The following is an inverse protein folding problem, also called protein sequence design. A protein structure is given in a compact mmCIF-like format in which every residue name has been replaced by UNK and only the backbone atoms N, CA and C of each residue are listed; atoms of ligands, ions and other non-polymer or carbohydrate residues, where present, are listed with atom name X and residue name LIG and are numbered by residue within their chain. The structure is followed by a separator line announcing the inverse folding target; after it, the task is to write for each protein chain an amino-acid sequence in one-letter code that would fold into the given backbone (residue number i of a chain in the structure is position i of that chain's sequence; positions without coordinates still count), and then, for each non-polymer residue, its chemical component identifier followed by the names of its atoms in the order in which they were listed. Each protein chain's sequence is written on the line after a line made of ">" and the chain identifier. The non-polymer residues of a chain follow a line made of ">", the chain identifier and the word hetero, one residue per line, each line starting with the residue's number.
data_IF_828259486978
#
_entry.id   IF_828259486978
#
_cell.length_a   1.000
_cell.length_b   1.000
_cell.length_c   1.000
_cell.angle_alpha   90.00
_cell.angle_beta   90.00
_cell.angle_gamma   90.00
#
_symmetry.space_group_name_H-M   'P 1'
#
loop_
_entity.id
_entity.type
_entity.pdbx_description
1 polymer ?
#
# COMPACT_ATOMS: atom_id res chain seq x y z
N UNK A 1 9.23 27.38 9.27
CA UNK A 1 11.08 26.88 9.74
C UNK A 1 11.91 26.72 8.59
N UNK A 2 12.67 27.31 7.85
CA UNK A 2 13.47 27.50 7.20
C UNK A 2 14.27 26.22 6.65
N UNK A 3 14.25 25.46 5.51
CA UNK A 3 15.12 24.61 4.57
C UNK A 3 16.50 25.53 4.88
N UNK A 4 18.11 24.85 5.62
CA UNK A 4 18.88 25.00 5.55
C UNK A 4 19.57 23.43 4.77
N UNK A 5 19.85 24.11 3.01
CA UNK A 5 21.05 23.14 2.28
C UNK A 5 22.41 23.40 2.56
N UNK A 6 23.02 22.42 3.75
CA UNK A 6 23.86 21.60 3.15
C UNK A 6 24.87 21.68 2.13
N UNK A 7 25.35 22.05 1.37
CA UNK A 7 26.56 21.55 0.08
C UNK A 7 27.83 21.06 0.84
N UNK A 8 27.94 20.19 0.36
CA UNK A 8 29.06 19.55 0.78
C UNK A 8 30.60 19.46 -0.68
N UNK A 9 31.39 20.33 -0.37
CA UNK A 9 32.50 20.51 -1.71
C UNK A 9 33.31 19.19 -2.12
N UNK A 10 33.58 18.79 -3.41
CA UNK A 10 34.19 18.44 -3.86
C UNK A 10 35.31 18.58 -4.10
N UNK A 11 36.52 18.02 -3.88
CA UNK A 11 37.88 18.11 -3.47
C UNK A 11 38.66 17.61 -4.75
N UNK A 12 39.15 17.99 -5.61
CA UNK A 12 40.39 17.50 -7.10
C UNK A 12 41.27 17.45 -6.54
N UNK A 13 42.19 16.20 -6.99
CA UNK A 13 43.75 16.87 -7.52
C UNK A 13 44.44 16.03 -7.15
N UNK A 14 45.32 14.90 -7.27
CA UNK A 14 46.64 14.56 -7.07
C UNK A 14 47.18 13.14 -7.96
N UNK A 15 47.14 13.64 -9.13
CA UNK A 15 48.88 12.56 -9.39
C UNK A 15 49.97 11.93 -9.03
N UNK A 16 49.72 10.66 -9.21
CA UNK A 16 51.34 10.35 -8.62
C UNK A 16 51.17 9.17 -9.05
N UNK A 17 51.81 8.31 -10.03
CA UNK A 17 52.77 7.57 -11.01
C UNK A 17 53.77 7.02 -10.02
N UNK A 18 53.05 5.58 -10.28
CA UNK A 18 54.29 4.58 -9.89
C UNK A 18 54.20 3.25 -10.36
N UNK A 19 54.92 2.99 -11.28
CA UNK A 19 54.81 1.75 -11.79
C UNK A 19 55.81 0.59 -10.80
N UNK A 20 55.12 -1.01 -10.81
CA UNK A 20 55.76 -2.03 -10.54
C UNK A 20 54.88 -2.81 -10.91
N UNK A 21 55.94 -3.64 -12.09
CA UNK A 21 55.59 -4.95 -12.94
C UNK A 21 55.35 -5.90 -12.59
N UNK A 22 55.01 -6.81 -13.31
CA UNK A 22 54.63 -8.33 -13.29
C UNK A 22 53.89 -9.47 -12.28
N UNK A 23 53.26 -9.88 -12.44
CA UNK A 23 53.20 -11.39 -11.80
C UNK A 23 51.87 -11.98 -12.41
N UNK A 24 51.75 -12.64 -13.28
CA UNK A 24 50.86 -12.96 -14.47
C UNK A 24 49.94 -14.32 -13.22
N UNK A 25 48.96 -14.34 -13.05
CA UNK A 25 48.07 -15.60 -12.66
C UNK A 25 46.37 -15.14 -13.31
N UNK A 26 46.29 -16.01 -14.44
CA UNK A 26 45.34 -15.46 -15.04
C UNK A 26 44.09 -16.87 -14.22
N UNK A 27 43.37 -16.05 -12.84
CA UNK A 27 42.20 -16.52 -12.90
C UNK A 27 40.79 -15.83 -13.15
N UNK A 28 40.44 -16.10 -14.95
CA UNK A 28 38.72 -15.33 -15.02
C UNK A 28 37.95 -16.17 -13.65
N UNK A 29 37.91 -14.87 -12.75
CA UNK A 29 36.46 -14.96 -11.85
C UNK A 29 35.94 -14.64 -12.93
N UNK A 30 34.60 -15.54 -13.21
CA UNK A 30 33.41 -15.06 -13.78
C UNK A 30 32.53 -14.87 -12.48
N UNK A 31 32.21 -13.23 -13.42
CA UNK A 31 31.45 -11.96 -12.60
C UNK A 31 30.14 -13.09 -12.00
N UNK A 32 30.19 -12.70 -10.98
CA UNK A 32 28.59 -13.52 -10.51
C UNK A 32 27.71 -13.13 -11.38
N UNK A 33 26.90 -14.36 -12.19
CA UNK A 33 25.39 -14.05 -12.94
C UNK A 33 24.73 -13.28 -11.89
N UNK A 34 24.28 -11.80 -12.83
CA UNK A 34 23.49 -11.21 -12.05
C UNK A 34 21.85 -11.65 -12.03
N UNK A 35 21.23 -12.32 -11.29
CA UNK A 35 20.20 -12.64 -11.12
C UNK A 35 19.15 -12.00 -11.14
N UNK A 36 18.54 -12.22 -12.01
CA UNK A 36 17.45 -10.76 -12.41
C UNK A 36 16.20 -11.55 -11.92
N UNK A 37 15.73 -10.86 -10.56
CA UNK A 37 14.52 -11.18 -10.04
C UNK A 37 13.69 -11.00 -11.50
N UNK A 38 12.70 -12.55 -11.24
CA UNK A 38 11.48 -12.20 -12.28
C UNK A 38 9.79 -11.59 -11.53
N UNK A 39 10.51 -11.25 -10.22
CA UNK A 39 9.64 -10.11 -9.45
C UNK A 39 9.62 -9.50 -9.24
N UNK A 40 8.35 -8.68 -9.32
CA UNK A 40 8.16 -7.14 -9.52
C UNK A 40 6.89 -6.86 -9.46
N UNK A 41 6.65 -5.75 -9.83
CA UNK A 41 5.29 -4.56 -10.08
C UNK A 41 3.95 -5.02 -10.25
N UNK A 42 4.12 -6.20 -11.18
CA UNK A 42 3.14 -7.14 -12.02
C UNK A 42 3.57 -8.40 -11.81
N UNK A 43 4.61 -8.96 -11.14
CA UNK A 43 4.23 -10.25 -10.54
C UNK A 43 4.80 -10.31 -9.67
N UNK A 44 4.22 -9.94 -8.01
CA UNK A 44 4.25 -9.58 -7.24
C UNK A 44 5.04 -10.97 -6.34
N UNK A 45 6.19 -11.29 -5.54
CA UNK A 45 6.36 -12.08 -4.89
C UNK A 45 5.81 -12.53 -3.68
N UNK A 46 5.42 -13.94 -4.19
CA UNK A 46 4.33 -14.40 -2.97
C UNK A 46 5.39 -14.42 -1.10
N UNK A 47 5.61 -13.49 -0.18
CA UNK A 47 6.30 -13.92 0.27
C UNK A 47 6.18 -14.22 1.96
N UNK A 48 6.38 -15.91 2.33
CA UNK A 48 5.84 -15.58 3.61
C UNK A 48 6.15 -15.24 4.93
N UNK A 49 5.08 -14.35 5.79
CA UNK A 49 5.79 -13.71 6.97
C UNK A 49 6.08 -15.03 7.97
N UNK A 50 7.35 -14.53 8.44
CA UNK A 50 8.06 -15.45 9.26
C UNK A 50 8.33 -15.36 10.84
N UNK A 51 7.69 -14.36 11.11
CA UNK A 51 7.66 -13.68 12.30
C UNK A 51 7.18 -12.22 12.18
N UNK A 52 6.51 -12.45 13.58
CA UNK A 52 5.78 -10.69 14.00
C UNK A 52 5.84 -10.58 15.44
N UNK A 53 6.44 -9.34 15.94
CA UNK A 53 6.94 -8.80 17.42
C UNK A 53 6.04 -7.70 17.68
N UNK A 54 5.17 -7.42 18.31
CA UNK A 54 4.66 -5.73 18.97
C UNK A 54 6.18 -5.31 19.80
N UNK A 55 6.17 -3.81 19.16
CA UNK A 55 7.76 -3.32 19.82
C UNK A 55 6.99 -2.29 20.79
N UNK A 56 5.79 -2.22 21.41
CA UNK A 56 5.17 -1.58 22.42
C UNK A 56 4.90 -2.25 23.64
N UNK A 57 5.39 -1.64 24.51
CA UNK A 57 5.64 -2.20 25.96
C UNK A 57 3.88 -2.02 26.31
N UNK A 58 3.46 -2.54 27.57
CA UNK A 58 2.16 -2.01 28.15
C UNK A 58 1.86 -0.72 28.53
N UNK A 59 0.73 -0.51 27.90
CA UNK A 59 -0.13 0.89 28.04
C UNK A 59 0.28 2.04 27.02
N UNK A 60 1.16 1.55 25.74
CA UNK A 60 1.09 2.10 24.70
C UNK A 60 0.07 2.53 24.09
N UNK A 61 -0.47 3.85 23.55
CA UNK A 61 -1.81 3.76 22.84
C UNK A 61 -1.54 3.27 21.29
N UNK A 62 -0.16 3.43 20.87
CA UNK A 62 0.08 2.67 19.86
C UNK A 62 0.28 1.06 19.59
N UNK A 63 0.40 0.65 18.27
CA UNK A 63 0.67 -0.76 17.93
C UNK A 63 1.72 -0.53 16.87
N UNK A 64 3.05 -0.93 17.54
CA UNK A 64 4.35 -1.16 16.35
C UNK A 64 4.91 -2.26 15.83
N UNK A 65 5.07 -2.62 14.72
CA UNK A 65 5.09 -4.69 15.14
C UNK A 65 6.80 -4.23 13.84
N UNK A 66 7.21 -5.03 14.44
CA UNK A 66 8.59 -5.65 13.92
C UNK A 66 8.03 -7.07 12.91
N UNK A 67 8.09 -6.97 11.49
CA UNK A 67 7.62 -8.05 11.13
C UNK A 67 8.62 -8.47 10.19
N UNK A 68 8.61 -10.14 10.25
CA UNK A 68 9.95 -10.10 9.06
C UNK A 68 9.42 -11.24 8.01
N UNK A 69 10.06 -11.06 6.74
CA UNK A 69 9.24 -11.64 5.44
C UNK A 69 10.81 -12.65 4.81
N UNK A 70 10.36 -14.01 4.26
CA UNK A 70 11.16 -14.50 3.39
C UNK A 70 11.26 -13.92 2.35
N UNK A 71 12.63 -13.68 1.57
CA UNK A 71 13.19 -13.58 0.44
C UNK A 71 13.57 -15.03 -0.33
N UNK A 72 13.78 -15.88 0.25
CA UNK A 72 13.88 -16.85 -0.58
C UNK A 72 13.91 -17.81 -1.65
N UNK A 73 14.33 -17.87 -2.91
CA UNK A 73 13.98 -18.26 -4.09
C UNK A 73 13.73 -16.96 -4.67
N UNK A 74 13.29 -15.79 -4.02
CA UNK A 74 12.86 -14.67 -5.14
C UNK A 74 13.76 -14.10 -5.68
N UNK A 75 15.05 -13.93 -5.59
CA UNK A 75 16.11 -13.24 -6.19
C UNK A 75 16.13 -11.92 -6.09
N UNK A 76 15.32 -11.26 -5.16
CA UNK A 76 15.28 -10.03 -4.62
C UNK A 76 16.42 -9.69 -3.68
N UNK A 77 16.72 -8.52 -4.12
CA UNK A 77 17.54 -7.86 -3.68
C UNK A 77 17.24 -6.03 -3.28
N UNK A 78 18.37 -5.87 -1.84
CA UNK A 78 18.08 -4.08 -1.63
C UNK A 78 19.26 -3.71 -1.14
N UNK A 79 19.06 -2.52 -0.74
CA UNK A 79 20.15 -1.93 0.35
C UNK A 79 19.21 -1.04 1.35
N UNK A 80 20.44 -0.57 1.77
CA UNK A 80 19.68 0.57 3.16
C UNK A 80 19.59 1.92 2.35
N UNK A 81 17.83 1.86 2.86
CA UNK A 81 17.05 2.98 2.74
C UNK A 81 16.22 2.91 1.26
N UNK A 82 16.24 1.53 0.95
CA UNK A 82 15.26 1.01 0.04
C UNK A 82 13.86 0.89 0.74
N UNK A 83 12.84 0.63 0.00
CA UNK A 83 11.35 0.06 0.24
C UNK A 83 10.68 -0.70 -0.36
N UNK A 84 10.33 -1.82 0.13
CA UNK A 84 9.33 -2.83 -0.56
C UNK A 84 7.91 -2.15 -0.47
N UNK A 85 7.31 -2.75 -1.74
CA UNK A 85 5.91 -2.48 -1.66
C UNK A 85 4.87 -3.74 -1.37
N UNK A 86 3.96 -3.97 -0.62
CA UNK A 86 3.34 -4.71 -0.21
C UNK A 86 1.94 -4.39 -0.96
N UNK A 87 1.26 -5.60 -1.20
CA UNK A 87 0.04 -5.45 -2.01
C UNK A 87 -1.23 -5.87 -0.79
N UNK A 88 -1.88 -5.01 -0.29
CA UNK A 88 -2.70 -5.31 0.68
C UNK A 88 -3.99 -5.84 0.31
N UNK A 89 -4.75 -6.39 1.15
CA UNK A 89 -5.91 -6.72 0.98
C UNK A 89 -6.97 -6.00 1.90
N UNK A 90 -8.34 -5.46 1.30
CA UNK A 90 -9.42 -4.46 2.47
C UNK A 90 -9.36 -5.23 3.43
N UNK A 91 -10.41 -4.68 4.42
CA UNK A 91 -10.56 -5.26 5.52
C UNK A 91 -12.33 -5.54 5.29
N UNK A 92 -12.60 -7.00 5.21
CA UNK A 92 -13.93 -7.41 4.92
C UNK A 92 -15.02 -6.82 5.30
N UNK A 93 -15.06 -6.61 6.84
CA UNK A 93 -16.06 -5.98 7.26
C UNK A 93 -16.41 -4.09 7.18
N UNK A 94 -15.20 -3.80 6.35
CA UNK A 94 -15.57 -2.43 5.51
C UNK A 94 -15.94 -2.80 4.24
N UNK A 95 -15.82 -3.60 3.39
CA UNK A 95 -16.34 -4.25 2.61
C UNK A 95 -17.49 -4.39 2.19
N UNK A 96 -18.08 -5.23 3.54
CA UNK A 96 -19.71 -5.48 3.74
C UNK A 96 -20.15 -4.16 4.08
N UNK A 97 -19.82 -3.04 4.55
CA UNK A 97 -20.66 -2.06 5.09
C UNK A 97 -20.48 -1.51 4.06
N UNK A 98 -20.18 -0.70 2.66
CA UNK A 98 -20.42 -0.78 1.81
C UNK A 98 -20.83 -1.22 0.27
N UNK A 99 -21.21 -2.31 0.64
CA UNK A 99 -22.18 -3.46 -0.30
C UNK A 99 -23.69 -2.78 0.71
N UNK A 100 -23.18 -3.36 1.92
CA UNK A 100 -25.28 -3.21 2.35
C UNK A 100 -25.51 -1.42 2.16
N UNK A 101 -24.67 -0.77 2.17
CA UNK A 101 -24.94 0.54 1.85
C UNK A 101 -25.49 0.77 1.00
N UNK A 102 -24.78 0.52 -0.03
CA UNK A 102 -25.43 0.46 -0.97
C UNK A 102 -26.18 -0.03 -2.51
N UNK A 103 -26.67 -1.12 -0.52
CA UNK A 103 -28.28 -2.01 -1.22
C UNK A 103 -27.93 -3.19 -2.28
N UNK A 104 -26.61 -3.41 -2.60
CA UNK A 104 -26.45 -4.39 -3.31
C UNK A 104 -26.27 -5.66 -3.10
N UNK A 105 -25.68 -6.67 -3.57
CA UNK A 105 -25.55 -8.31 -3.37
C UNK A 105 -24.53 -8.44 -3.35
N UNK A 106 -23.53 -9.29 -2.25
CA UNK A 106 -22.17 -9.39 -2.53
C UNK A 106 -22.42 -10.63 -3.39
N UNK A 107 -22.40 -11.26 -3.89
CA UNK A 107 -22.14 -12.58 -4.56
C UNK A 107 -22.93 -12.03 -6.09
N UNK A 108 -22.96 -10.61 -6.39
CA UNK A 108 -23.67 -10.25 -7.28
C UNK A 108 -22.40 -10.37 -8.50
N UNK A 109 -22.16 -10.89 -9.56
CA UNK A 109 -20.96 -11.39 -10.55
C UNK A 109 -20.73 -10.44 -11.09
N UNK A 110 -19.28 -9.77 -11.13
CA UNK A 110 -18.46 -9.15 -11.77
C UNK A 110 -17.45 -9.78 -12.74
N UNK A 111 -16.84 -9.20 -13.19
CA UNK A 111 -15.65 -9.52 -14.40
C UNK A 111 -14.30 -8.88 -13.82
N UNK A 112 -13.57 -10.01 -13.57
CA UNK A 112 -11.71 -9.42 -12.73
C UNK A 112 -11.28 -8.74 -13.69
N UNK A 113 -9.88 -7.92 -13.30
CA UNK A 113 -9.25 -7.36 -14.24
C UNK A 113 -8.15 -9.14 -15.15
N UNK A 114 -8.23 -10.10 -14.80
CA UNK A 114 -7.72 -11.21 -15.16
C UNK A 114 -8.80 -11.48 -16.41
N UNK A 115 -9.94 -11.33 -16.20
CA UNK A 115 -10.98 -11.84 -17.02
C UNK A 115 -11.92 -13.06 -16.63
N UNK A 116 -11.17 -13.45 -15.22
CA UNK A 116 -12.41 -14.08 -14.52
C UNK A 116 -13.37 -13.59 -13.62
N UNK A 117 -14.88 -14.84 -13.52
CA UNK A 117 -16.08 -13.91 -13.35
C UNK A 117 -15.52 -14.69 -11.32
N UNK A 118 -16.01 -13.15 -10.60
CA UNK A 118 -15.78 -13.24 -9.54
C UNK A 118 -16.94 -12.64 -8.81
N UNK A 119 -17.34 -12.79 -7.16
CA UNK A 119 -18.25 -11.92 -6.80
C UNK A 119 -17.76 -10.40 -6.48
N UNK A 120 -18.91 -9.73 -5.90
CA UNK A 120 -18.56 -8.03 -6.07
C UNK A 120 -17.96 -7.93 -4.54
N UNK A 121 -17.91 -8.75 -3.54
CA UNK A 121 -17.28 -8.49 -2.19
C UNK A 121 -15.59 -9.29 -2.42
N UNK A 122 -15.36 -9.82 -3.03
CA UNK A 122 -14.45 -10.39 -3.63
C UNK A 122 -13.09 -9.15 -4.58
N UNK A 123 -13.97 -8.85 -5.82
CA UNK A 123 -13.87 -7.79 -6.33
C UNK A 123 -13.14 -6.75 -5.47
N UNK A 124 -13.99 -6.38 -4.74
CA UNK A 124 -13.93 -4.85 -4.32
C UNK A 124 -12.49 -5.16 -2.93
N UNK A 125 -12.94 -5.90 -2.55
CA UNK A 125 -11.74 -6.55 -1.30
C UNK A 125 -10.64 -6.56 -1.86
N UNK A 126 -10.03 -6.91 -3.16
CA UNK A 126 -9.05 -7.57 -4.06
C UNK A 126 -8.57 -6.12 -4.72
N UNK A 127 -9.13 -5.56 -5.25
CA UNK A 127 -9.13 -4.63 -6.72
C UNK A 127 -9.28 -3.31 -6.24
N UNK A 128 -9.75 -2.94 -5.31
CA UNK A 128 -10.40 -1.47 -5.03
C UNK A 128 -10.11 -0.91 -3.46
N UNK A 129 -9.65 0.60 -4.19
CA UNK A 129 -9.11 1.31 -2.81
C UNK A 129 -10.85 1.48 -2.64
N UNK A 130 -11.18 1.07 -1.53
CA UNK A 130 -12.49 1.01 -0.87
C UNK A 130 -12.60 2.40 0.51
N UNK A 131 -11.74 2.86 0.73
CA UNK A 131 -11.12 3.61 1.82
C UNK A 131 -10.84 5.31 1.63
N UNK A 132 -10.06 5.44 0.23
CA UNK A 132 -9.85 6.66 -0.04
C UNK A 132 -10.99 7.52 -0.71
N UNK A 133 -11.23 8.72 0.00
CA UNK A 133 -12.35 9.61 -0.67
C UNK A 133 -11.09 10.78 -1.04
N UNK A 134 -11.65 10.93 -2.81
CA UNK A 134 -10.98 12.42 -3.33
C UNK A 134 -11.71 13.17 -4.16
N UNK A 135 -11.62 14.08 -4.75
CA UNK A 135 -12.65 15.09 -5.31
C UNK A 135 -12.94 14.57 -6.53
N UNK A 136 -12.18 13.94 -7.17
CA UNK A 136 -12.43 12.96 -8.61
C UNK A 136 -13.53 11.90 -7.96
N UNK A 137 -13.55 11.17 -6.90
CA UNK A 137 -14.01 10.45 -6.73
C UNK A 137 -16.24 10.76 -6.27
N UNK A 138 -16.06 12.09 -5.42
CA UNK A 138 -16.64 13.00 -5.01
C UNK A 138 -17.60 13.99 -6.61
N UNK A 139 -16.51 14.02 -7.31
CA UNK A 139 -17.46 14.33 -8.70
C UNK A 139 -18.35 13.17 -9.21
N UNK A 140 -17.91 11.98 -9.32
CA UNK A 140 -18.34 10.74 -10.28
C UNK A 140 -19.57 10.44 -9.35
N UNK A 141 -19.31 10.46 -7.82
CA UNK A 141 -20.37 10.02 -7.11
C UNK A 141 -21.57 11.20 -7.04
N UNK A 142 -21.46 12.78 -7.52
CA UNK A 142 -22.60 13.73 -7.50
C UNK A 142 -22.98 13.51 -9.34
N UNK A 143 -22.48 12.93 -10.28
CA UNK A 143 -22.57 12.43 -11.52
C UNK A 143 -23.40 11.75 -11.44
N UNK A 144 -23.69 10.38 -10.79
CA UNK A 144 -24.70 9.43 -10.83
C UNK A 144 -25.95 9.72 -9.82
N UNK A 145 -25.48 11.15 -8.86
CA UNK A 145 -27.06 11.38 -8.32
C UNK A 145 -26.22 12.59 -7.54
N UNK A 146 -26.51 13.79 -8.87
CA UNK A 146 -26.82 15.35 -8.56
C UNK A 146 -27.33 15.38 -7.21
N UNK A 147 -26.08 16.52 -5.79
CA UNK A 147 -26.64 16.86 -5.33
C UNK A 147 -26.27 18.23 -4.94
N UNK A 148 -26.78 19.65 -3.96
CA UNK A 148 -26.28 20.37 -4.51
C UNK A 148 -25.37 20.71 -3.12
N UNK A 149 -25.06 20.08 -2.02
CA UNK A 149 -23.92 19.92 -1.24
C UNK A 149 -22.88 19.88 -1.72
N UNK A 150 -22.54 18.37 -2.20
CA UNK A 150 -21.44 18.14 -2.98
C UNK A 150 -21.13 18.92 -4.44
N UNK A 151 -22.23 19.46 -5.25
CA UNK A 151 -21.80 20.38 -6.11
C UNK A 151 -21.03 21.80 -5.66
N UNK A 152 -21.82 22.35 -4.26
CA UNK A 152 -20.98 23.31 -3.59
C UNK A 152 -19.40 22.73 -3.39
N UNK A 153 -19.31 21.81 -2.68
CA UNK A 153 -17.84 21.22 -2.60
C UNK A 153 -16.42 20.92 -3.19
N UNK A 154 -17.61 21.06 -4.58
CA UNK A 154 -16.36 20.88 -5.45
C UNK A 154 -16.25 21.97 -6.68
N UNK A 155 -16.64 23.33 -6.34
CA UNK A 155 -16.59 24.51 -6.85
C UNK A 155 -15.00 25.06 -6.73
N UNK A 156 -14.50 25.75 -7.65
CA UNK A 156 -12.86 25.52 -6.78
C UNK A 156 -12.16 26.76 -5.99
N UNK A 157 -13.49 27.90 -5.68
CA UNK A 157 -13.73 28.28 -4.24
C UNK A 157 -13.68 27.51 -2.58
N UNK A 158 -14.04 26.48 -2.96
CA UNK A 158 -14.71 25.74 -2.07
C UNK A 158 -13.40 24.57 -1.69
N UNK A 159 -12.42 24.59 -2.13
CA UNK A 159 -11.18 23.40 -1.87
C UNK A 159 -10.80 23.38 -0.42
N UNK A 160 -10.92 24.82 0.71
CA UNK A 160 -10.40 24.19 1.99
C UNK A 160 -12.11 23.27 2.72
N UNK A 161 -12.97 23.84 2.20
CA UNK A 161 -14.16 23.06 2.51
C UNK A 161 -14.25 21.50 1.92
N UNK A 162 -13.77 21.00 1.26
CA UNK A 162 -13.80 20.07 0.19
C UNK A 162 -12.58 19.11 1.26
N UNK A 163 -11.14 19.61 1.59
CA UNK A 163 -10.61 18.92 2.35
C UNK A 163 -10.75 18.40 3.71
N UNK A 164 -11.79 19.67 4.66
CA UNK A 164 -12.06 19.47 5.72
C UNK A 164 -13.32 18.02 5.42
N UNK A 165 -14.01 18.46 4.39
CA UNK A 165 -15.34 17.04 4.54
C UNK A 165 -14.74 16.08 3.99
N UNK A 166 -13.49 15.89 3.44
CA UNK A 166 -12.68 14.82 3.00
C UNK A 166 -11.76 13.79 4.13
N UNK A 167 -11.83 15.24 5.14
CA UNK A 167 -10.68 14.16 6.12
C UNK A 167 -11.18 13.37 7.33
N UNK A 168 -10.92 12.15 7.11
CA UNK A 168 -11.60 11.30 7.67
C UNK A 168 -12.87 10.38 7.78
N UNK A 169 -13.28 11.03 6.34
CA UNK A 169 -13.91 10.43 5.57
C UNK A 169 -13.75 8.70 4.98
N UNK A 170 -14.83 8.19 4.56
CA UNK A 170 -14.29 6.95 4.13
C UNK A 170 -15.66 7.01 2.67
N UNK A 171 -15.48 6.23 1.31
CA UNK A 171 -16.89 6.14 0.54
C UNK A 171 -18.12 5.41 0.99
N UNK A 172 -18.06 4.57 2.29
CA UNK A 172 -19.27 3.84 3.00
C UNK A 172 -19.96 5.22 4.06
N UNK A 173 -19.45 6.43 4.43
CA UNK A 173 -20.10 7.73 4.78
C UNK A 173 -20.38 8.56 3.85
N UNK A 174 -20.07 8.56 2.45
CA UNK A 174 -20.50 8.77 1.32
C UNK A 174 -22.44 8.27 0.83
N UNK A 175 -22.00 6.84 1.04
CA UNK A 175 -23.07 6.10 0.71
C UNK A 175 -24.29 5.90 1.65
N UNK A 176 -23.87 6.09 2.72
CA UNK A 176 -25.10 6.51 3.73
C UNK A 176 -24.85 7.94 4.33
N UNK A 177 -24.81 8.84 3.94
CA UNK A 177 -25.07 10.37 3.91
C UNK A 177 -25.74 10.73 2.24
N UNK A 178 -25.35 10.23 1.89
CA UNK A 178 -26.00 10.92 0.56
C UNK A 178 -26.47 9.40 -0.34
N UNK A 179 -27.50 8.50 -0.47
CA UNK A 179 -27.69 7.45 -0.89
C UNK A 179 -28.51 7.74 -2.22
N UNK A 180 -27.25 6.62 -3.04
CA UNK A 180 -27.98 6.18 -4.68
C UNK A 180 -28.66 5.13 -4.98
N UNK A 181 -29.98 5.93 -5.09
CA UNK A 181 -31.26 5.26 -5.53
C UNK A 181 -30.88 4.43 -6.60
N UNK A 182 -31.20 2.83 -6.58
CA UNK A 182 -30.79 1.96 -7.79
C UNK A 182 -29.35 1.70 -7.84
N UNK A 183 -28.25 2.22 -7.07
CA UNK A 183 -26.89 1.83 -7.57
C UNK A 183 -26.81 0.66 -8.60
N UNK A 184 -25.96 0.63 -9.54
CA UNK A 184 -25.71 -0.82 -10.20
C UNK A 184 -24.11 -1.28 -9.40
N UNK A 185 -24.09 -2.46 -9.35
CA UNK A 185 -22.59 -2.94 -8.96
C UNK A 185 -21.16 -2.08 -10.29
N UNK A 186 -21.93 -1.81 -11.31
CA UNK A 186 -20.78 -1.61 -12.29
C UNK A 186 -20.58 -0.17 -11.30
N UNK A 187 -21.23 0.60 -11.56
CA UNK A 187 -21.37 2.42 -11.43
C UNK A 187 -20.72 1.97 -9.79
N UNK A 188 -20.86 1.20 -8.96
CA UNK A 188 -20.36 1.27 -7.58
C UNK A 188 -18.91 1.14 -8.34
N UNK A 189 -18.35 0.08 -8.87
CA UNK A 189 -16.71 -0.18 -8.93
C UNK A 189 -16.40 0.50 -9.52
N UNK A 190 -17.05 1.59 -10.68
CA UNK A 190 -16.26 2.51 -11.10
C UNK A 190 -16.26 4.05 -10.41
N UNK A 191 -16.82 3.99 -9.34
CA UNK A 191 -16.41 5.40 -8.28
C UNK A 191 -14.63 4.86 -8.05
N UNK A 192 -14.53 3.56 -7.84
CA UNK A 192 -13.45 3.31 -6.83
C UNK A 192 -12.25 3.31 -7.91
N UNK A 193 -10.53 4.16 -7.86
CA UNK A 193 -9.36 3.54 -8.02
C UNK A 193 -9.12 1.97 -7.92
N UNK A 194 -8.04 2.03 -8.15
CA UNK A 194 -7.21 0.24 -8.13
C UNK A 194 -6.76 0.76 -6.78
N UNK A 195 -6.69 -0.46 -5.95
CA UNK A 195 -5.91 -0.47 -4.79
C UNK A 195 -4.92 -0.81 -4.93
N UNK A 196 -4.07 0.50 -4.38
CA UNK A 196 -2.29 0.82 -4.65
C UNK A 196 -1.93 -0.46 -3.44
N UNK A 197 -0.53 -0.57 -4.40
CA UNK A 197 0.46 -1.46 -2.78
C UNK A 197 0.86 -0.12 -2.16
N UNK A 198 1.43 -0.53 -0.72
CA UNK A 198 2.00 0.44 0.19
C UNK A 198 3.20 0.36 0.25
N UNK A 199 4.36 1.30 0.20
CA UNK A 199 5.71 1.01 0.27
C UNK A 199 5.66 1.05 2.19
N UNK A 200 6.52 0.54 2.42
CA UNK A 200 7.80 0.63 3.89
C UNK A 200 8.73 0.38 3.29
N UNK A 201 9.71 1.42 4.10
CA UNK A 201 11.13 1.30 4.76
C UNK A 201 11.51 -0.29 4.94
N UNK A 202 12.94 -0.72 4.69
CA UNK A 202 13.52 -1.47 4.92
C UNK A 202 14.14 -1.41 5.93
N UNK A 203 13.72 -2.51 6.77
CA UNK A 203 14.80 -2.40 8.33
C UNK A 203 15.56 -3.15 8.70
N UNK A 204 16.27 -3.92 7.72
CA UNK A 204 16.99 -4.80 7.99
C UNK A 204 17.85 -4.50 6.94
N UNK A 205 19.05 -5.28 7.40
CA UNK A 205 20.52 -5.22 6.52
C UNK A 205 20.60 -6.61 5.72
N UNK A 206 20.64 -6.40 4.45
CA UNK A 206 20.70 -7.49 3.64
C UNK A 206 21.82 -8.77 4.01
N UNK A 207 22.91 -7.83 3.85
CA UNK A 207 23.84 -8.59 4.53
C UNK A 207 24.10 -9.54 5.73
N UNK A 208 23.14 -9.01 6.83
CA UNK A 208 22.56 -9.80 7.92
C UNK A 208 21.36 -11.15 7.88
N UNK A 209 20.90 -10.46 7.18
CA UNK A 209 19.86 -11.27 6.85
C UNK A 209 19.62 -11.63 5.46
N UNK A 210 20.30 -12.58 4.44
CA UNK A 210 20.80 -12.67 3.11
C UNK A 210 18.95 -12.93 2.27
N UNK A 211 18.34 -13.61 3.09
CA UNK A 211 17.27 -13.97 2.26
C UNK A 211 16.00 -13.82 2.95
N UNK A 212 16.11 -12.84 3.67
CA UNK A 212 14.50 -11.79 4.30
C UNK A 212 14.57 -10.31 4.23
N UNK A 213 13.64 -9.67 4.65
CA UNK A 213 13.03 -8.28 4.74
C UNK A 213 12.37 -8.12 5.86
N UNK A 214 13.04 -7.10 6.59
CA UNK A 214 12.20 -6.64 7.73
C UNK A 214 11.62 -5.31 8.02
N UNK A 215 10.49 -5.11 8.17
CA UNK A 215 9.77 -4.03 8.30
C UNK A 215 9.44 -3.33 10.07
N UNK A 216 9.23 -2.26 10.22
CA UNK A 216 8.68 -1.62 11.32
C UNK A 216 7.34 -1.42 10.71
N UNK A 217 6.12 -1.52 11.14
CA UNK A 217 4.91 -1.13 10.30
C UNK A 217 3.85 -0.81 11.94
N UNK A 218 3.40 0.56 11.94
CA UNK A 218 2.43 0.84 12.82
C UNK A 218 1.39 0.47 12.43
N UNK A 219 0.52 -0.10 13.22
CA UNK A 219 -0.64 -0.28 12.62
C UNK A 219 -1.59 0.79 12.78
N UNK A 220 -2.50 1.74 12.05
CA UNK A 220 -3.21 2.42 12.12
C UNK A 220 -4.56 2.01 12.30
N UNK A 221 -5.09 2.72 13.50
CA UNK A 221 -6.30 2.79 13.90
C UNK A 221 -7.00 3.99 14.38
N UNK A 222 -8.54 4.58 14.13
CA UNK A 222 -8.61 5.80 15.15
C UNK A 222 -10.23 5.99 14.58
N UNK A 223 -10.76 6.65 15.58
CA UNK A 223 -12.47 6.82 15.37
C UNK A 223 -12.17 8.29 14.49
N UNK A 224 -13.47 8.48 13.49
CA UNK A 224 -13.91 9.75 12.90
C UNK A 224 -15.01 9.30 12.60
N UNK A 225 -15.35 10.15 12.46
CA UNK A 225 -17.39 10.40 11.84
C UNK A 225 -18.36 9.02 12.18
N UNK A 226 -18.45 8.38 13.74
CA UNK A 226 -18.39 7.82 14.46
C UNK A 226 -18.76 6.05 14.11
N UNK A 227 -17.24 6.10 13.06
CA UNK A 227 -16.26 5.10 12.94
C UNK A 227 -15.35 4.62 13.33
N UNK A 228 -15.03 3.53 13.91
CA UNK A 228 -13.69 2.60 13.77
C UNK A 228 -13.14 2.63 12.41
N UNK A 229 -11.72 3.69 12.25
CA UNK A 229 -11.16 3.27 10.67
C UNK A 229 -10.30 2.41 11.12
N UNK A 230 -9.44 1.78 9.94
CA UNK A 230 -8.75 0.83 9.89
C UNK A 230 -7.32 1.35 8.36
N UNK A 231 -6.46 1.18 8.71
CA UNK A 231 -5.54 1.39 7.90
C UNK A 231 -5.29 0.25 6.87
N UNK A 232 -5.92 0.50 5.85
CA UNK A 232 -5.64 -0.72 5.08
C UNK A 232 -4.13 -1.78 5.00
N UNK A 233 -3.52 -1.77 4.28
CA UNK A 233 -2.00 -2.51 4.57
C UNK A 233 -1.63 -2.42 6.34
N UNK A 234 -1.80 -1.57 7.09
CA UNK A 234 -1.03 -1.69 8.52
C UNK A 234 -1.61 -2.23 8.84
N UNK A 235 -3.39 -2.68 9.29
CA UNK A 235 -4.07 -3.88 10.01
C UNK A 235 -4.30 -5.16 8.69
N UNK A 236 -3.98 -4.62 7.78
CA UNK A 236 -3.55 -6.14 7.18
C UNK A 236 -2.89 -6.80 7.86
N UNK A 237 -1.52 -6.29 8.02
CA UNK A 237 -0.29 -7.22 7.95
C UNK A 237 -0.40 -7.11 9.82
N UNK A 238 -0.75 -6.33 10.74
CA UNK A 238 -1.12 -6.40 12.05
C UNK A 238 -2.08 -7.63 12.36
N UNK A 239 -3.10 -7.87 11.65
CA UNK A 239 -4.60 -8.68 12.02
C UNK A 239 -5.10 -9.27 11.66
N UNK A 240 -4.60 -9.79 10.23
CA UNK A 240 -5.51 -10.69 8.97
C UNK A 240 -4.30 -11.36 8.18
N UNK A 241 -3.30 -11.26 8.45
CA UNK A 241 -2.02 -12.56 7.88
C UNK A 241 -1.93 -13.34 9.49
N UNK A 242 -1.35 -14.72 9.20
CA UNK A 242 -0.85 -15.62 9.66
C UNK A 242 0.64 -15.86 10.03
N UNK A 243 1.82 -16.42 10.55
CA UNK A 243 2.35 -16.45 10.21
C UNK A 243 3.16 -18.01 9.53
N UNK A 244 3.46 -17.90 8.60
CA UNK A 244 3.67 -18.82 7.34
C UNK A 244 3.17 -18.38 6.02
N UNK A 245 1.85 -17.66 6.43
CA UNK A 245 0.73 -17.11 5.13
C UNK A 245 1.90 -15.88 4.48
N UNK A 246 1.29 -16.68 2.71
CA UNK A 246 2.03 -15.62 2.11
C UNK A 246 1.67 -13.73 1.53
N UNK A 247 2.46 -13.22 1.58
CA UNK A 247 1.80 -11.52 0.94
C UNK A 247 2.24 -11.22 0.47
N UNK A 248 1.93 -10.86 -1.18
CA UNK A 248 2.50 -10.40 -2.34
C UNK A 248 3.49 -9.05 -1.62
N UNK A 249 4.67 -8.83 -1.77
CA UNK A 249 5.53 -8.10 -1.87
C UNK A 249 6.03 -7.86 -3.73
#
# INVERSE_FOLDING_TARGET
>A
LEHARASVPVAAGGSGTADYASGASSGTQAAPAEVYSIYGKKNPFPSPLLDRVVLNGTGSSKETLHLEFSLEDSGITYEPGDAIAILPVNCPEVIRDIIHAAGLSPEYPVTSKSGDPVDLESYILKECDATSLSKLLIQKYHELSPNDELAELLRPESKAKLQEFIWGREIVDLLVEYPIPNLSPDNLIQLFRRLPPRLYSIASSQRANPDQVHLTVAAVRYYTHRRNRKGVCSTFLADRIGISEKVPL
#
